data_IF_710281780728
#
_entry.id   IF_710281780728
#
_cell.length_a   1.000
_cell.length_b   1.000
_cell.length_c   1.000
_cell.angle_alpha   90.00
_cell.angle_beta   90.00
_cell.angle_gamma   90.00
#
_symmetry.space_group_name_H-M   'P 1'
#
loop_
_entity.id
_entity.type
_entity.pdbx_description
1 polymer ?
#
# COMPACT_ATOMS: atom_id res chain seq x y z
N UNK A 1 72.85 25.30 40.34
CA UNK A 1 71.18 24.40 40.46
C UNK A 1 70.50 24.95 38.86
N UNK A 2 70.19 24.21 37.99
CA UNK A 2 69.18 24.48 36.68
C UNK A 2 68.27 23.27 37.36
N UNK A 3 67.13 24.19 37.38
CA UNK A 3 65.38 22.78 37.96
C UNK A 3 65.24 22.60 36.42
N UNK A 4 65.26 21.36 35.90
CA UNK A 4 64.79 21.00 34.61
C UNK A 4 63.49 20.38 34.87
N UNK A 5 62.64 21.50 33.80
CA UNK A 5 60.35 21.34 34.36
C UNK A 5 60.60 20.21 33.02
N UNK A 6 59.84 18.88 34.26
CA UNK A 6 59.60 18.26 32.98
C UNK A 6 57.86 18.30 32.45
N UNK A 7 57.76 18.29 30.89
CA UNK A 7 56.43 18.65 30.55
C UNK A 7 55.59 17.03 30.34
N UNK A 8 54.79 16.82 30.92
CA UNK A 8 53.90 15.62 30.87
C UNK A 8 52.91 16.32 29.80
N UNK A 9 53.26 15.83 28.29
CA UNK A 9 51.97 15.53 27.71
C UNK A 9 50.88 14.66 27.47
N UNK A 10 49.65 15.60 28.00
CA UNK A 10 48.50 14.25 28.03
C UNK A 10 48.03 13.98 26.78
N UNK A 11 48.18 13.01 25.70
CA UNK A 11 47.80 12.47 24.78
C UNK A 11 46.18 12.28 24.97
N UNK A 12 45.20 13.08 24.31
CA UNK A 12 44.01 12.91 24.09
C UNK A 12 43.40 11.44 23.25
N UNK A 13 42.88 10.30 23.81
CA UNK A 13 42.72 8.94 22.82
C UNK A 13 41.33 9.56 21.91
N UNK A 14 40.74 10.37 21.18
CA UNK A 14 39.95 10.10 20.46
C UNK A 14 38.91 8.60 19.95
N UNK A 15 38.44 8.07 21.16
CA UNK A 15 37.70 7.41 20.50
C UNK A 15 36.66 7.50 20.02
N UNK A 16 36.27 6.87 18.24
CA UNK A 16 35.35 6.95 17.32
C UNK A 16 34.45 6.30 17.89
N UNK A 17 32.97 7.25 17.62
CA UNK A 17 31.99 7.25 18.06
C UNK A 17 31.23 6.26 17.30
N UNK A 18 31.19 5.13 17.56
CA UNK A 18 30.73 3.84 16.61
C UNK A 18 28.97 4.61 16.28
N UNK A 19 28.37 4.71 15.03
CA UNK A 19 26.79 4.84 14.79
C UNK A 19 26.20 4.03 15.34
N UNK A 20 25.22 4.04 16.51
CA UNK A 20 24.03 3.38 16.53
C UNK A 20 22.93 3.19 15.62
N UNK A 21 23.23 2.16 15.14
CA UNK A 21 22.73 1.79 14.13
C UNK A 21 20.63 2.07 14.58
N UNK A 22 20.39 3.23 14.09
CA UNK A 22 18.85 3.29 13.96
C UNK A 22 18.23 2.15 13.96
N UNK A 23 17.36 1.38 15.55
CA UNK A 23 16.27 0.49 15.34
C UNK A 23 15.32 0.77 14.78
N UNK A 24 14.88 -0.05 13.68
CA UNK A 24 14.10 -0.21 12.81
C UNK A 24 12.57 -0.41 13.84
N UNK A 25 11.50 0.73 13.29
CA UNK A 25 10.39 1.16 14.08
C UNK A 25 9.40 -0.36 13.87
N UNK A 26 8.77 -0.51 15.24
CA UNK A 26 8.12 -2.07 15.37
C UNK A 26 6.70 -1.62 14.56
N UNK A 27 6.44 -3.02 13.70
CA UNK A 27 5.15 -2.72 12.90
C UNK A 27 4.00 -2.55 13.63
N UNK A 28 3.22 -1.39 13.31
CA UNK A 28 1.53 -0.82 14.29
C UNK A 28 0.46 -1.22 12.93
N UNK A 29 -0.56 -0.95 13.21
CA UNK A 29 -1.49 -1.29 12.63
C UNK A 29 -3.03 -0.92 13.49
N UNK A 30 -3.69 -0.52 13.16
CA UNK A 30 -5.22 0.20 13.79
C UNK A 30 -6.68 -0.84 12.69
N UNK A 31 -7.42 -1.44 13.31
CA UNK A 31 -8.96 -1.68 12.66
C UNK A 31 -9.88 -0.84 13.76
N UNK A 32 -10.74 0.15 12.99
CA UNK A 32 -11.63 0.80 13.66
C UNK A 32 -13.06 1.37 12.61
N UNK A 33 -14.07 1.58 13.68
CA UNK A 33 -15.15 1.92 12.84
C UNK A 33 -14.91 3.22 12.27
N UNK A 34 -15.69 3.65 11.06
CA UNK A 34 -15.31 4.95 10.64
C UNK A 34 -15.54 6.07 11.26
N UNK A 35 -14.56 6.80 11.48
CA UNK A 35 -14.81 8.06 12.38
C UNK A 35 -15.76 9.23 11.67
N UNK A 36 -16.64 10.22 12.25
CA UNK A 36 -17.32 10.73 11.51
C UNK A 36 -16.63 11.84 10.49
N UNK A 37 -15.76 12.18 10.83
CA UNK A 37 -14.59 13.21 9.75
C UNK A 37 -14.47 12.28 8.77
N UNK A 38 -14.46 10.88 8.87
CA UNK A 38 -13.76 10.56 7.52
C UNK A 38 -15.69 9.79 6.91
N UNK A 39 -16.36 9.35 7.18
CA UNK A 39 -18.06 9.11 6.73
C UNK A 39 -18.05 10.53 6.31
N UNK A 40 -18.18 11.81 6.21
CA UNK A 40 -18.19 13.01 5.73
C UNK A 40 -17.27 12.91 4.68
N UNK A 41 -16.08 12.75 4.84
CA UNK A 41 -15.37 13.11 3.69
C UNK A 41 -15.77 11.78 2.51
N UNK A 42 -16.34 10.85 2.94
CA UNK A 42 -16.48 9.58 1.63
C UNK A 42 -17.98 10.03 1.50
N UNK A 43 -18.81 10.28 2.16
CA UNK A 43 -19.78 10.73 1.30
C UNK A 43 -20.27 11.64 0.41
N UNK A 44 -20.33 11.18 -0.74
CA UNK A 44 -20.37 12.15 -2.12
C UNK A 44 -19.63 12.06 -3.16
N UNK A 45 -18.05 11.74 -2.42
CA UNK A 45 -16.69 11.05 -3.23
C UNK A 45 -17.05 9.44 -3.54
N UNK A 46 -15.89 8.89 -2.48
CA UNK A 46 -16.01 7.39 -2.58
C UNK A 46 -17.07 6.75 -2.31
N UNK A 47 -18.20 6.91 -1.52
CA UNK A 47 -19.61 6.05 -0.75
C UNK A 47 -20.43 7.28 -1.30
N UNK A 48 -21.88 6.83 -2.24
CA UNK A 48 -22.62 7.26 -2.14
C UNK A 48 -24.14 6.09 -1.96
N UNK A 49 -25.37 6.75 -1.83
CA UNK A 49 -26.46 5.79 -1.75
C UNK A 49 -26.56 5.02 -2.92
N UNK A 50 -26.89 3.63 -2.95
CA UNK A 50 -26.86 2.94 -3.34
C UNK A 50 -25.40 1.65 -4.01
N UNK A 51 -24.55 2.17 -3.36
CA UNK A 51 -23.27 1.27 -3.11
C UNK A 51 -23.74 0.39 -2.40
N UNK A 52 -23.08 -0.88 -2.85
CA UNK A 52 -23.64 -2.68 -2.30
C UNK A 52 -23.26 -2.41 -0.96
N UNK A 53 -22.35 -1.73 -0.12
CA UNK A 53 -22.24 -1.73 1.36
C UNK A 53 -22.63 -0.53 1.50
N UNK A 54 -22.85 -0.39 3.21
CA UNK A 54 -23.44 0.41 4.18
C UNK A 54 -21.83 0.99 4.84
N UNK A 55 -22.11 2.79 5.47
CA UNK A 55 -20.67 2.69 5.81
C UNK A 55 -20.30 2.05 7.26
N UNK A 56 -21.39 1.40 7.69
CA UNK A 56 -21.54 0.97 9.14
C UNK A 56 -20.82 -0.26 8.51
N UNK A 57 -20.51 -1.14 8.11
CA UNK A 57 -20.29 -2.04 7.32
C UNK A 57 -18.28 -1.79 6.96
N UNK A 58 -17.78 -1.02 6.56
CA UNK A 58 -16.55 -0.40 6.29
C UNK A 58 -15.79 -0.13 7.70
N UNK A 59 -14.76 -0.33 7.37
CA UNK A 59 -13.00 0.04 8.85
C UNK A 59 -12.33 1.03 8.08
N UNK A 60 -11.95 1.73 8.75
CA UNK A 60 -10.76 2.31 8.55
C UNK A 60 -9.76 1.62 9.08
N UNK A 61 -8.52 0.83 8.46
CA UNK A 61 -7.42 0.33 8.66
C UNK A 61 -6.40 1.50 8.48
N UNK A 62 -5.48 1.55 9.82
CA UNK A 62 -4.10 1.88 9.87
C UNK A 62 -3.51 1.01 9.90
N UNK A 63 -1.89 1.23 8.96
CA UNK A 63 -0.94 0.00 8.73
C UNK A 63 0.35 1.32 8.82
N UNK A 64 1.82 0.47 9.36
CA UNK A 64 2.68 0.79 9.03
C UNK A 64 3.24 0.48 7.46
N UNK A 65 4.46 1.09 6.97
CA UNK A 65 4.65 -0.07 5.84
C UNK A 65 6.00 1.10 4.83
N UNK A 66 6.87 0.41 4.81
CA UNK A 66 8.10 0.63 4.29
C UNK A 66 7.90 1.52 2.88
N UNK A 67 8.45 2.69 2.38
CA UNK A 67 8.60 3.73 1.44
C UNK A 67 9.44 2.90 0.39
N UNK A 68 9.74 3.84 -0.48
CA UNK A 68 11.12 3.58 -1.55
C UNK A 68 11.80 4.21 -0.88
N UNK A 69 11.66 5.14 -0.21
CA UNK A 69 13.05 5.64 0.39
C UNK A 69 13.57 4.64 2.05
N UNK A 70 12.68 3.83 1.79
CA UNK A 70 13.33 3.06 2.91
C UNK A 70 13.33 3.48 4.41
N UNK A 71 12.20 4.38 4.90
CA UNK A 71 11.19 5.07 5.60
C UNK A 71 10.35 3.95 6.17
N UNK A 72 9.62 3.64 7.23
CA UNK A 72 8.66 3.93 7.51
C UNK A 72 7.25 4.92 7.81
N UNK A 73 6.39 4.70 6.99
CA UNK A 73 5.33 5.45 6.89
C UNK A 73 4.27 5.10 7.76
N UNK A 74 3.00 5.72 7.39
CA UNK A 74 1.82 5.82 7.86
C UNK A 74 0.86 5.68 6.80
N UNK A 75 0.22 4.89 6.55
CA UNK A 75 -1.30 4.68 5.61
C UNK A 75 -2.52 4.25 6.13
N UNK A 76 -3.23 4.67 5.72
CA UNK A 76 -5.11 4.28 5.68
C UNK A 76 -5.62 3.64 4.41
N UNK A 77 -6.52 2.92 5.01
CA UNK A 77 -7.18 2.03 3.86
C UNK A 77 -8.92 2.32 4.65
N UNK A 78 -9.51 2.29 3.79
CA UNK A 78 -10.99 1.96 3.91
C UNK A 78 -11.36 0.16 3.15
N UNK A 79 -11.86 -0.83 4.36
CA UNK A 79 -12.31 -2.19 4.02
C UNK A 79 -13.38 -2.86 4.04
N UNK A 80 -14.00 -3.21 3.84
CA UNK A 80 -15.07 -3.98 4.53
C UNK A 80 -14.76 -4.44 5.80
N UNK A 81 -15.66 -4.29 6.80
CA UNK A 81 -15.55 -5.35 8.39
C UNK A 81 -15.06 -6.62 8.62
N UNK A 82 -15.55 -7.32 7.08
CA UNK A 82 -15.54 -8.81 7.56
C UNK A 82 -13.43 -9.26 7.09
N UNK A 83 -13.00 -8.16 6.34
CA UNK A 83 -11.53 -8.45 6.05
C UNK A 83 -10.38 -7.61 6.64
N UNK A 84 -10.94 -6.64 7.51
CA UNK A 84 -10.22 -5.76 7.92
C UNK A 84 -9.33 -6.51 8.73
N UNK A 85 -9.20 -7.35 9.57
CA UNK A 85 -8.03 -7.81 10.73
C UNK A 85 -7.26 -8.59 9.83
N UNK A 86 -7.82 -9.10 8.50
CA UNK A 86 -6.73 -9.93 7.56
C UNK A 86 -6.03 -9.36 6.88
N UNK A 87 -6.41 -7.56 6.49
CA UNK A 87 -5.65 -6.97 5.85
C UNK A 87 -4.88 -6.02 6.89
N UNK A 88 -4.65 -5.96 7.68
CA UNK A 88 -3.77 -5.22 8.94
C UNK A 88 -2.66 -6.46 8.95
N UNK A 89 -3.34 -7.74 9.01
CA UNK A 89 -2.02 -8.76 9.80
C UNK A 89 -0.95 -9.12 7.90
N UNK A 90 -2.09 -8.41 7.02
CA UNK A 90 -1.21 -8.60 5.69
C UNK A 90 -0.20 -8.24 5.80
N UNK A 91 -0.55 -6.25 5.76
CA UNK A 91 0.23 -5.15 5.45
C UNK A 91 1.58 -5.68 6.60
N UNK A 92 1.06 -6.39 7.77
CA UNK A 92 2.75 -6.59 8.52
C UNK A 92 3.39 -7.35 8.26
N UNK A 93 3.08 -8.22 7.26
CA UNK A 93 4.08 -9.34 6.31
C UNK A 93 4.28 -8.76 5.67
N UNK A 94 4.04 -7.52 4.60
CA UNK A 94 4.40 -6.73 3.92
C UNK A 94 5.48 -5.76 4.49
N UNK A 95 5.31 -5.55 5.96
CA UNK A 95 6.32 -4.41 6.45
C UNK A 95 7.55 -5.37 6.91
N UNK A 96 7.23 -6.29 7.48
CA UNK A 96 8.47 -7.69 7.83
C UNK A 96 9.42 -7.64 6.90
N UNK A 97 8.61 -8.20 5.54
CA UNK A 97 9.65 -8.07 4.33
C UNK A 97 10.37 -6.89 3.53
N UNK A 98 9.65 -6.28 4.62
CA UNK A 98 10.68 -4.53 3.72
C UNK A 98 9.63 -4.49 2.56
N UNK A 99 9.17 -4.98 2.11
CA UNK A 99 8.44 -4.64 0.98
C UNK A 99 7.86 -3.23 -0.16
N UNK A 100 8.56 -2.02 -0.49
CA UNK A 100 8.31 -1.20 -0.18
C UNK A 100 6.58 -0.49 -1.06
N UNK A 101 6.14 0.01 -0.74
CA UNK A 101 5.11 0.67 -1.18
C UNK A 101 4.91 2.28 -1.01
N UNK A 102 4.54 2.81 -2.40
CA UNK A 102 4.87 4.58 -2.29
C UNK A 102 3.66 5.49 -1.47
N UNK A 103 2.54 5.04 -1.57
CA UNK A 103 1.68 5.38 -0.78
C UNK A 103 0.93 4.82 -0.32
N UNK A 104 -0.05 5.41 0.73
CA UNK A 104 -1.38 4.21 1.16
C UNK A 104 -2.12 5.44 1.31
N UNK A 105 -3.47 5.80 0.65
CA UNK A 105 -4.39 6.75 0.96
C UNK A 105 -5.60 6.90 0.56
N UNK A 106 -6.71 7.52 1.49
CA UNK A 106 -8.23 7.45 0.76
C UNK A 106 -7.89 7.77 -0.36
N UNK A 107 -9.05 7.17 -1.14
CA UNK A 107 -9.18 7.59 -2.45
C UNK A 107 -9.59 8.59 -2.83
N UNK A 108 -10.63 9.32 -1.65
CA UNK A 108 -11.32 10.62 -1.71
C UNK A 108 -10.62 11.37 -1.60
N UNK A 109 -9.41 11.76 -1.30
CA UNK A 109 -8.57 12.47 -1.57
C UNK A 109 -7.52 13.12 -2.84
N UNK A 110 -8.67 12.02 -3.94
CA UNK A 110 -8.67 12.16 -4.95
C UNK A 110 -9.64 12.55 -5.67
N UNK A 111 -10.51 12.74 -4.84
CA UNK A 111 -11.85 13.17 -5.50
C UNK A 111 -12.62 11.78 -5.97
N UNK A 112 -12.34 10.78 -4.99
CA UNK A 112 -12.74 9.40 -5.60
C UNK A 112 -12.29 8.94 -7.32
N UNK A 113 -11.10 9.83 -7.82
CA UNK A 113 -11.16 9.40 -9.31
C UNK A 113 -9.73 8.83 -8.69
N UNK A 114 -10.31 7.71 -9.56
CA UNK A 114 -9.18 5.99 -9.76
C UNK A 114 -8.43 6.43 -10.24
N UNK A 115 -8.10 7.03 -11.42
CA UNK A 115 -6.82 7.49 -12.44
C UNK A 115 -6.14 8.25 -11.99
N UNK A 116 -6.54 9.40 -11.54
CA UNK A 116 -5.77 10.28 -10.63
C UNK A 116 -5.31 9.62 -9.62
N UNK A 117 -5.63 8.25 -8.45
CA UNK A 117 -5.09 7.94 -7.46
C UNK A 117 -4.13 7.25 -8.21
N UNK A 118 -4.44 6.04 -9.10
CA UNK A 118 -3.22 5.02 -9.80
C UNK A 118 -1.96 5.80 -10.37
N UNK A 119 -2.66 7.03 -11.06
CA UNK A 119 -1.40 8.01 -11.77
C UNK A 119 -0.22 8.92 -10.51
N UNK A 120 -1.06 8.74 -9.19
CA UNK A 120 -0.18 9.25 -8.24
C UNK A 120 0.24 7.76 -7.51
N UNK A 121 0.44 6.61 -7.92
CA UNK A 121 0.91 5.71 -7.68
C UNK A 121 0.33 5.26 -6.15
N UNK A 122 -0.42 5.33 -5.97
CA UNK A 122 -1.55 5.14 -4.49
C UNK A 122 -2.03 3.93 -4.40
N UNK A 123 -1.45 3.13 -3.55
CA UNK A 123 -2.46 2.02 -2.84
C UNK A 123 -3.67 2.30 -2.65
N UNK A 124 -4.47 1.62 -3.05
CA UNK A 124 -5.84 2.12 -2.85
C UNK A 124 -6.94 0.83 -2.57
N UNK A 125 -8.15 1.05 -1.69
CA UNK A 125 -9.12 -0.06 -1.50
C UNK A 125 -10.45 0.49 -1.84
N UNK A 126 -11.43 0.65 -0.72
CA UNK A 126 -12.70 1.27 -0.79
C UNK A 126 -12.75 2.34 -2.13
N UNK A 127 -14.00 2.16 -2.90
CA UNK A 127 -14.11 2.76 -3.87
C UNK A 127 -15.32 2.26 -4.60
N UNK A 128 -16.22 3.45 -3.98
CA UNK A 128 -17.67 2.69 -4.60
C UNK A 128 -18.43 3.14 -6.18
N UNK A 129 -17.97 1.85 -6.88
CA UNK A 129 -17.91 2.81 -8.65
C UNK A 129 -18.25 0.86 -9.05
N UNK A 130 -18.59 1.19 -10.55
CA UNK A 130 -19.05 0.11 -11.31
C UNK A 130 -17.34 -0.63 -12.00
N UNK A 131 -17.59 -1.64 -12.08
CA UNK A 131 -16.38 -2.68 -13.42
C UNK A 131 -16.47 -1.99 -14.36
N UNK A 132 -15.52 -1.37 -14.79
CA UNK A 132 -15.06 -0.75 -16.49
C UNK A 132 -15.93 0.07 -16.83
N UNK A 133 -16.56 0.61 -16.13
CA UNK A 133 -18.09 1.67 -16.40
C UNK A 133 -18.81 1.10 -16.67
N UNK A 134 -19.18 -0.10 -16.77
CA UNK A 134 -20.23 -0.95 -17.46
C UNK A 134 -21.51 -0.92 -16.31
N UNK A 135 -22.66 -0.80 -16.71
CA UNK A 135 -23.50 -0.50 -16.16
C UNK A 135 -23.79 -1.93 -15.09
N UNK A 136 -24.32 -1.87 -14.05
CA UNK A 136 -24.45 -3.33 -13.29
C UNK A 136 -23.66 -4.22 -12.99
N UNK A 137 -22.07 -4.15 -12.70
CA UNK A 137 -21.36 -4.66 -12.40
C UNK A 137 -20.96 -4.13 -10.94
N UNK A 138 -21.01 -4.23 -10.28
CA UNK A 138 -20.09 -3.56 -8.70
C UNK A 138 -18.58 -4.02 -9.36
N UNK A 139 -17.44 -3.22 -9.06
CA UNK A 139 -16.11 -3.56 -8.76
C UNK A 139 -16.15 -4.01 -7.44
N UNK A 140 -15.10 -4.96 -7.14
CA UNK A 140 -14.67 -5.39 -5.88
C UNK A 140 -14.41 -4.32 -4.42
N UNK A 141 -13.65 -3.38 -5.33
CA UNK A 141 -13.37 -2.17 -4.62
C UNK A 141 -14.71 -1.16 -4.00
N UNK A 142 -15.99 -1.72 -4.54
CA UNK A 142 -17.03 -1.37 -3.99
C UNK A 142 -17.70 -2.22 -2.76
N UNK A 143 -17.06 -3.23 -2.36
CA UNK A 143 -17.72 -3.82 -1.51
C UNK A 143 -16.57 -4.11 -0.47
N UNK A 144 -15.21 -3.52 -0.29
CA UNK A 144 -14.14 -2.91 0.30
C UNK A 144 -13.46 -4.44 0.45
N UNK A 145 -13.65 -4.92 -0.75
CA UNK A 145 -12.66 -6.44 -0.79
C UNK A 145 -11.71 -6.46 -1.83
N UNK A 146 -11.15 -5.66 -2.29
CA UNK A 146 -10.24 -5.23 -3.49
C UNK A 146 -9.21 -4.56 -2.28
N UNK A 147 -7.98 -4.57 -2.90
CA UNK A 147 -7.09 -3.80 -3.17
C UNK A 147 -5.88 -3.70 -3.89
N UNK A 148 -5.70 -2.19 -4.73
CA UNK A 148 -4.90 -2.49 -5.71
C UNK A 148 -3.14 -1.33 -4.80
N UNK A 149 -2.04 -2.44 -5.44
CA UNK A 149 -0.74 -1.87 -4.46
C UNK A 149 0.35 -1.71 -6.05
N UNK A 150 0.71 -0.07 -5.24
CA UNK A 150 1.56 0.47 -6.47
C UNK A 150 1.16 0.31 -7.72
N UNK A 151 0.08 0.64 -8.42
CA UNK A 151 -0.35 0.97 -9.44
C UNK A 151 0.62 1.05 -10.37
N UNK A 152 1.48 1.85 -10.53
CA UNK A 152 2.53 2.38 -10.96
C UNK A 152 3.46 1.07 -11.69
N UNK A 153 4.16 0.48 -10.84
CA UNK A 153 4.75 -0.53 -10.96
C UNK A 153 3.92 -1.57 -11.07
N UNK A 154 2.67 -1.65 -10.94
CA UNK A 154 2.03 -3.01 -11.42
C UNK A 154 0.84 -2.87 -12.15
N UNK A 155 0.68 -1.78 -13.28
CA UNK A 155 -0.24 -1.59 -14.38
C UNK A 155 -1.15 -2.95 -14.41
N UNK A 156 -2.32 -2.33 -15.23
CA UNK A 156 -3.37 -2.96 -15.54
C UNK A 156 -3.09 -3.13 -17.43
N UNK A 157 -2.82 -4.49 -17.69
CA UNK A 157 -2.75 -4.27 -18.97
C UNK A 157 -3.99 -4.73 -19.49
N UNK A 158 -4.41 -4.09 -20.74
CA UNK A 158 -5.85 -4.44 -21.76
C UNK A 158 -5.80 -4.30 -22.66
N UNK A 159 -6.54 -4.57 -23.98
CA UNK A 159 -6.58 -3.95 -25.24
C UNK A 159 -6.52 -2.43 -25.75
N UNK A 160 -7.22 -1.83 -24.57
CA UNK A 160 -7.09 -0.12 -24.76
C UNK A 160 -6.17 0.09 -24.21
N UNK A 161 -5.12 -0.85 -23.84
CA UNK A 161 -3.47 0.01 -23.10
C UNK A 161 -3.24 -0.18 -22.05
N UNK A 162 -2.65 0.84 -21.22
CA UNK A 162 -2.19 0.50 -19.78
C UNK A 162 -2.59 1.35 -18.86
N UNK A 163 -2.41 1.12 -17.58
CA UNK A 163 -3.55 1.64 -16.65
C UNK A 163 -2.54 1.41 -15.48
N UNK A 164 -2.07 2.79 -14.81
CA UNK A 164 -2.12 3.96 -14.75
C UNK A 164 -1.13 3.71 -16.48
N UNK A 165 -1.14 5.36 -17.01
CA UNK A 165 -0.53 5.30 -18.49
C UNK A 165 1.13 5.33 -18.37
N UNK A 166 1.54 6.29 -16.91
CA UNK A 166 2.84 6.08 -16.46
C UNK A 166 3.43 5.13 -16.18
N UNK A 167 2.74 3.66 -15.76
CA UNK A 167 3.15 2.79 -15.37
C UNK A 167 4.04 1.67 -16.87
N UNK A 168 3.58 2.37 -17.87
CA UNK A 168 4.43 1.91 -18.83
C UNK A 168 5.75 0.84 -19.34
N UNK A 169 6.36 1.61 -18.35
CA UNK A 169 8.09 1.10 -17.97
C UNK A 169 7.61 -0.14 -17.35
N UNK A 170 6.95 -0.08 -16.78
CA UNK A 170 6.66 -1.59 -15.92
C UNK A 170 5.97 -2.78 -16.64
N UNK A 171 5.02 -2.74 -17.79
CA UNK A 171 4.68 -3.31 -18.15
C UNK A 171 5.43 -4.76 -18.98
N UNK A 172 7.01 -4.41 -19.16
CA UNK A 172 7.77 -5.64 -19.40
C UNK A 172 8.13 -6.35 -17.87
N UNK A 173 7.60 -7.43 -17.72
CA UNK A 173 7.54 -7.95 -16.51
C UNK A 173 8.79 -8.79 -16.30
N UNK A 174 9.84 -9.21 -17.53
CA UNK A 174 11.06 -9.76 -17.88
C UNK A 174 12.20 -9.00 -16.47
N UNK A 175 11.99 -7.28 -16.71
CA UNK A 175 13.22 -6.35 -16.35
C UNK A 175 12.68 -6.22 -14.67
N UNK A 176 12.75 -6.89 -13.76
CA UNK A 176 12.41 -6.96 -12.10
C UNK A 176 12.85 -6.21 -11.87
N UNK A 177 11.93 -4.85 -10.91
CA UNK A 177 12.24 -3.52 -10.37
C UNK A 177 11.81 -3.75 -8.75
N UNK A 178 12.18 -3.04 -8.07
CA UNK A 178 11.55 -2.71 -6.74
C UNK A 178 10.24 -2.16 -6.93
N UNK A 179 9.23 -2.67 -6.12
CA UNK A 179 7.79 -2.44 -6.15
C UNK A 179 7.14 -3.13 -6.77
N UNK A 180 7.59 -4.20 -7.65
CA UNK A 180 6.45 -4.85 -8.63
C UNK A 180 6.33 -6.04 -8.19
N UNK A 181 4.70 -6.67 -8.22
CA UNK A 181 4.83 -7.83 -7.76
C UNK A 181 4.51 -8.83 -8.99
N UNK A 182 5.13 -10.16 -8.13
CA UNK A 182 5.11 -11.36 -9.05
C UNK A 182 4.38 -12.54 -8.39
N UNK A 183 4.02 -13.47 -8.93
CA UNK A 183 3.54 -14.99 -8.77
C UNK A 183 4.28 -15.19 -7.65
N UNK A 184 4.26 -16.13 -6.61
CA UNK A 184 4.48 -16.45 -5.50
C UNK A 184 5.96 -15.44 -4.69
N UNK A 185 5.92 -14.50 -4.97
CA UNK A 185 6.12 -13.30 -3.90
C UNK A 185 6.13 -13.13 -3.10
N UNK A 186 6.53 -12.20 -1.83
CA UNK A 186 6.11 -11.77 -1.04
C UNK A 186 4.58 -11.20 -0.66
N UNK A 187 4.16 -10.46 -1.87
CA UNK A 187 2.81 -9.87 -1.85
C UNK A 187 2.08 -10.61 -2.08
N UNK A 188 2.02 -11.74 -3.25
CA UNK A 188 1.32 -12.38 -3.61
C UNK A 188 0.72 -13.70 -2.68
N UNK A 189 2.15 -14.16 -1.78
CA UNK A 189 1.70 -15.38 -0.55
C UNK A 189 0.87 -14.58 0.55
N UNK A 190 1.22 -13.12 0.56
CA UNK A 190 0.62 -12.27 1.90
C UNK A 190 -0.98 -12.47 1.72
N UNK A 191 -1.23 -12.06 0.28
CA UNK A 191 -2.86 -12.46 0.03
C UNK A 191 -3.47 -13.51 -0.31
N UNK A 192 -2.60 -14.48 -0.54
CA UNK A 192 -2.95 -15.50 -0.71
C UNK A 192 -3.47 -16.66 0.45
N UNK A 193 -2.34 -16.11 1.04
CA UNK A 193 -2.76 -16.61 2.78
C UNK A 193 -4.11 -16.42 3.53
N UNK A 194 -4.22 -15.19 2.89
CA UNK A 194 -5.93 -14.49 3.07
C UNK A 194 -7.34 -15.15 2.62
N UNK A 195 -7.11 -15.52 1.40
CA UNK A 195 -8.04 -16.31 0.27
C UNK A 195 -7.89 -15.11 -0.77
N UNK A 196 -7.42 -14.25 -0.75
CA UNK A 196 -7.33 -13.50 -2.19
C UNK A 196 -6.47 -14.12 -2.95
N UNK A 197 -7.36 -13.93 -4.30
CA UNK A 197 -6.71 -14.34 -5.74
C UNK A 197 -5.81 -12.28 -6.21
N UNK A 198 -5.04 -12.89 -7.28
CA UNK A 198 -4.43 -11.61 -7.87
C UNK A 198 -4.87 -11.71 -9.30
N UNK A 199 -5.41 -10.39 -9.59
CA UNK A 199 -5.21 -9.97 -11.30
C UNK A 199 -3.99 -10.07 -12.33
N UNK A 200 -2.75 -10.77 -11.43
CA UNK A 200 -1.75 -10.60 -12.08
C UNK A 200 -1.50 -12.53 -12.82
N UNK A 201 -2.66 -12.96 -12.08
CA UNK A 201 -2.57 -14.65 -12.17
C UNK A 201 -3.82 -14.71 -13.51
N UNK A 202 -4.13 -13.89 -14.15
CA UNK A 202 -5.09 -13.95 -15.37
C UNK A 202 -4.93 -14.07 -16.82
N UNK A 203 -4.84 -14.85 -17.31
CA UNK A 203 -4.41 -14.76 -18.81
C UNK A 203 -4.36 -13.10 -19.58
N UNK A 204 -5.93 -12.65 -19.33
CA UNK A 204 -6.19 -11.45 -20.35
C UNK A 204 -7.45 -11.04 -19.89
N UNK A 205 -7.77 -9.72 -19.31
CA UNK A 205 -6.79 -8.81 -19.33
C UNK A 205 -6.22 -9.04 -17.98
N UNK A 206 -4.44 -8.42 -17.56
CA UNK A 206 -3.53 -8.68 -16.77
C UNK A 206 -3.95 -7.13 -15.70
N UNK A 207 -4.17 -7.83 -14.45
CA UNK A 207 -4.31 -6.47 -13.68
C UNK A 207 -3.38 -6.43 -12.24
N UNK A 208 -2.07 -6.61 -12.49
CA UNK A 208 -0.80 -6.15 -11.78
C UNK A 208 -1.11 -5.97 -10.16
N UNK A 209 -1.83 -4.48 -10.37
CA UNK A 209 -2.02 -4.21 -9.16
C UNK A 209 -2.99 -4.87 -8.51
N UNK A 210 -3.81 -5.64 -8.99
CA UNK A 210 -5.50 -5.79 -8.01
C UNK A 210 -5.30 -7.00 -7.31
N UNK A 211 -5.79 -7.33 -6.43
CA UNK A 211 -5.92 -8.39 -5.43
C UNK A 211 -7.39 -8.09 -4.99
N UNK A 212 -7.90 -9.22 -4.43
CA UNK A 212 -9.48 -9.15 -4.52
C UNK A 212 -10.20 -10.63 -4.00
N UNK A 213 -10.97 -10.54 -3.06
CA UNK A 213 -11.89 -11.59 -2.61
C UNK A 213 -12.01 -12.97 -3.68
N UNK A 214 -12.54 -12.31 -5.25
CA UNK A 214 -12.80 -13.30 -5.85
C UNK A 214 -11.75 -13.38 -6.90
N UNK A 215 -11.07 -13.09 -6.38
CA UNK A 215 -9.64 -12.85 -8.04
C UNK A 215 -10.48 -12.20 -9.55
N UNK A 216 -10.62 -11.13 -9.19
CA UNK A 216 -11.38 -10.33 -10.52
C UNK A 216 -11.53 -9.38 -9.97
#
# INVERSE_FOLDING_TARGET
MRRAAVLLALALILVPAVPVAASVPPYRSSVRPLPARIRDLMRGSSWRPGCPVGLNDLRLVGVRFWGFDRQAHHGRLVVHRSVARAVAGLFGRLYAARFPIRKIRLVDLYGADDKRSMKDDNTSAFNCRYRNRVCCTWSMHAYGKAIDINPVENPELWSGGISPPNGASYADRSDKRKGMIFHGDVVWRAFHAIGWGWGGDRSWPVDYQHFSTNGK
#
